data_IF_982987490879
#
_entry.id   IF_982987490879
#
_cell.length_a   1.000
_cell.length_b   1.000
_cell.length_c   1.000
_cell.angle_alpha   90.00
_cell.angle_beta   90.00
_cell.angle_gamma   90.00
#
_symmetry.space_group_name_H-M   'P 1'
#
loop_
_entity.id
_entity.type
_entity.pdbx_description
1 polymer ?
#
# COMPACT_ATOMS: atom_id res chain seq x y z
N UNK A 1 7.85 -22.22 -6.68
CA UNK A 1 6.92 -22.45 -5.58
C UNK A 1 5.93 -21.86 -6.04
N UNK A 2 4.76 -21.80 -4.82
CA UNK A 2 4.01 -20.77 -5.04
C UNK A 2 4.75 -19.73 -4.16
N UNK A 3 4.21 -18.42 -5.05
CA UNK A 3 5.01 -17.35 -4.62
C UNK A 3 4.08 -17.02 -3.54
N UNK A 4 4.92 -16.86 -2.14
CA UNK A 4 4.47 -16.29 -0.87
C UNK A 4 4.91 -14.50 -1.11
N UNK A 5 3.84 -14.15 -0.47
CA UNK A 5 3.95 -12.49 -0.21
C UNK A 5 4.67 -12.08 0.82
N UNK A 6 6.00 -11.87 0.93
CA UNK A 6 6.28 -11.73 2.73
C UNK A 6 6.60 -9.71 3.06
N UNK A 7 6.33 -8.94 1.14
CA UNK A 7 6.61 -7.76 1.82
C UNK A 7 5.67 -6.80 2.45
N UNK A 8 5.08 -6.83 3.59
CA UNK A 8 4.64 -6.60 4.56
C UNK A 8 3.98 -7.25 5.36
N UNK A 9 3.78 -7.49 7.11
CA UNK A 9 3.64 -7.77 8.24
C UNK A 9 2.25 -8.88 7.75
N UNK A 10 1.35 -7.81 6.95
CA UNK A 10 -0.24 -8.47 7.03
C UNK A 10 0.07 -9.69 5.43
N UNK A 11 1.09 -9.53 4.95
CA UNK A 11 1.05 -10.84 3.85
C UNK A 11 1.94 -11.59 4.39
N UNK A 12 2.84 -11.68 5.44
CA UNK A 12 3.54 -12.95 6.01
C UNK A 12 2.09 -13.46 7.18
N UNK A 13 1.33 -12.68 7.16
CA UNK A 13 0.14 -13.23 8.04
C UNK A 13 -0.93 -14.02 6.96
N UNK A 14 -0.85 -13.75 5.79
CA UNK A 14 -2.00 -14.07 4.48
C UNK A 14 -0.87 -15.08 3.99
N UNK A 15 0.27 -15.07 3.96
CA UNK A 15 0.78 -16.23 3.16
C UNK A 15 1.03 -17.94 4.27
N UNK A 16 1.07 -17.00 5.56
CA UNK A 16 0.87 -18.43 6.66
C UNK A 16 -0.25 -19.16 6.36
N UNK A 17 -1.47 -18.42 6.70
CA UNK A 17 -2.70 -19.39 6.65
C UNK A 17 -2.71 -19.95 4.69
N UNK A 18 -1.97 -19.24 3.78
CA UNK A 18 -1.84 -20.20 2.31
C UNK A 18 -0.98 -21.35 2.76
N UNK A 19 0.18 -21.28 3.41
CA UNK A 19 0.42 -22.25 3.74
C UNK A 19 0.48 -23.34 4.52
N UNK A 20 -0.50 -23.30 5.03
CA UNK A 20 -1.58 -24.27 6.08
C UNK A 20 -2.81 -25.02 5.38
N UNK A 21 -3.27 -24.09 4.49
CA UNK A 21 -4.44 -24.80 3.39
C UNK A 21 -3.99 -25.43 2.65
N UNK A 22 -2.35 -24.84 1.90
CA UNK A 22 -1.76 -25.73 1.35
C UNK A 22 -1.37 -27.29 1.64
N UNK A 23 -0.52 -27.38 2.78
CA UNK A 23 -0.36 -28.24 3.80
C UNK A 23 -1.32 -29.11 4.26
N UNK A 24 -2.68 -28.62 4.48
CA UNK A 24 -3.38 -29.48 4.33
C UNK A 24 -4.48 -29.87 3.12
N UNK A 25 -3.96 -29.62 2.44
CA UNK A 25 -4.26 -30.09 0.72
C UNK A 25 -3.08 -31.48 -0.20
N UNK A 26 -2.48 -31.21 0.67
CA UNK A 26 -0.99 -32.63 0.32
C UNK A 26 -1.94 -33.78 0.18
N UNK A 27 -1.62 -34.79 -0.81
CA UNK A 27 -2.50 -35.95 -1.04
C UNK A 27 -1.91 -36.86 0.09
N UNK A 28 -0.65 -36.70 0.50
CA UNK A 28 0.10 -37.58 1.62
C UNK A 28 0.58 -36.74 2.67
N UNK A 29 -0.05 -36.68 3.84
CA UNK A 29 0.06 -36.01 4.95
C UNK A 29 2.00 -36.77 5.48
N UNK A 30 2.05 -37.59 5.57
CA UNK A 30 3.27 -38.22 5.59
C UNK A 30 4.45 -38.26 5.15
N UNK A 31 4.41 -37.28 3.72
CA UNK A 31 5.26 -36.94 2.59
C UNK A 31 6.34 -35.81 3.09
N UNK A 32 7.04 -35.77 2.66
CA UNK A 32 8.60 -35.07 3.00
C UNK A 32 7.83 -33.37 2.84
N UNK A 33 6.83 -33.25 1.30
CA UNK A 33 6.23 -31.84 0.54
C UNK A 33 5.30 -31.49 1.92
N UNK A 34 3.90 -32.39 2.55
CA UNK A 34 3.35 -32.26 3.80
C UNK A 34 4.30 -31.71 4.64
N UNK A 35 5.50 -32.56 5.30
CA UNK A 35 6.32 -31.70 6.82
C UNK A 35 6.75 -30.38 6.05
N UNK A 36 7.34 -30.17 4.99
CA UNK A 36 8.05 -28.96 4.84
C UNK A 36 6.87 -27.68 4.87
N UNK A 37 5.68 -27.98 4.17
CA UNK A 37 4.79 -27.13 4.08
C UNK A 37 4.27 -26.75 5.19
N UNK A 38 4.08 -27.88 6.32
CA UNK A 38 4.15 -27.45 7.88
C UNK A 38 4.41 -26.55 8.08
N UNK A 39 6.40 -27.27 8.06
CA UNK A 39 7.00 -26.31 8.70
C UNK A 39 7.35 -24.99 8.56
N UNK A 40 7.05 -25.17 7.05
CA UNK A 40 6.95 -23.60 6.56
C UNK A 40 5.55 -22.38 6.99
N UNK A 41 4.70 -23.19 7.35
CA UNK A 41 3.19 -22.34 7.23
C UNK A 41 3.35 -21.90 9.28
N UNK A 42 4.18 -22.99 10.23
CA UNK A 42 4.32 -22.41 11.48
C UNK A 42 5.38 -21.84 11.56
N UNK A 43 6.53 -21.65 10.76
CA UNK A 43 7.70 -20.63 10.68
C UNK A 43 7.18 -18.93 10.79
N UNK A 44 5.98 -18.83 9.22
CA UNK A 44 5.12 -18.10 9.09
C UNK A 44 4.22 -17.35 9.78
N UNK A 45 3.66 -17.96 10.51
CA UNK A 45 2.50 -18.12 11.95
C UNK A 45 3.39 -17.23 12.94
N UNK A 46 4.77 -17.69 13.56
CA UNK A 46 5.39 -17.27 14.03
C UNK A 46 6.57 -15.96 14.15
N UNK A 47 6.38 -15.63 12.76
CA UNK A 47 7.15 -14.78 12.52
C UNK A 47 5.60 -13.36 12.25
N UNK A 48 4.55 -13.53 11.58
CA UNK A 48 3.21 -12.68 12.19
C UNK A 48 3.09 -12.52 13.25
N UNK A 49 2.77 -13.41 14.32
CA UNK A 49 3.12 -13.13 15.63
C UNK A 49 3.66 -12.23 16.65
N UNK A 50 5.13 -12.44 15.67
CA UNK A 50 5.90 -11.51 16.41
C UNK A 50 6.73 -10.57 16.20
N UNK A 51 5.43 -9.88 14.85
CA UNK A 51 5.79 -8.73 13.95
C UNK A 51 3.90 -7.92 14.48
N UNK A 52 3.68 -8.56 15.00
CA UNK A 52 1.88 -8.18 15.40
C UNK A 52 1.96 -6.92 16.39
N UNK A 53 2.54 -6.81 17.42
CA UNK A 53 3.21 -5.62 18.51
C UNK A 53 3.54 -4.32 17.38
N UNK A 54 4.48 -4.77 16.40
CA UNK A 54 4.83 -3.33 15.76
C UNK A 54 3.72 -3.22 14.57
N UNK A 55 2.90 -3.87 14.03
CA UNK A 55 1.71 -3.83 13.56
C UNK A 55 1.08 -2.87 14.10
N UNK A 56 0.38 -3.51 15.35
CA UNK A 56 -0.35 -2.50 16.37
C UNK A 56 0.03 -1.11 16.74
N UNK A 57 0.95 -1.08 17.09
CA UNK A 57 2.01 -0.07 17.55
C UNK A 57 1.66 1.37 16.51
N UNK A 58 2.10 0.74 14.89
CA UNK A 58 2.08 1.35 13.65
C UNK A 58 0.77 1.60 13.14
N UNK A 59 -0.31 1.23 13.39
CA UNK A 59 -1.29 1.52 13.41
C UNK A 59 -2.28 2.28 14.05
N UNK A 60 -1.82 2.48 15.26
CA UNK A 60 -1.79 3.30 16.48
C UNK A 60 -1.51 4.45 16.02
N UNK A 61 -0.15 4.76 15.77
CA UNK A 61 0.68 6.26 15.12
C UNK A 61 -0.11 6.71 14.66
N UNK A 62 -0.49 5.86 12.69
CA UNK A 62 -1.15 6.40 11.91
C UNK A 62 -2.68 6.43 11.86
N UNK A 63 -3.13 6.47 12.67
CA UNK A 63 -4.78 6.61 13.66
C UNK A 63 -4.16 8.24 14.45
N UNK A 64 -3.75 7.95 15.05
CA UNK A 64 -3.16 9.49 16.00
C UNK A 64 -3.13 10.31 15.16
N UNK A 65 -2.40 10.19 14.17
CA UNK A 65 -2.02 11.01 13.09
C UNK A 65 -3.11 11.98 11.98
N UNK A 66 -3.61 10.74 11.89
CA UNK A 66 -4.71 10.99 11.04
C UNK A 66 -6.10 11.53 12.23
N UNK A 67 -6.22 11.38 13.17
CA UNK A 67 -7.14 12.50 14.15
C UNK A 67 -6.24 13.63 14.36
N UNK A 68 -4.94 13.75 14.24
CA UNK A 68 -4.74 15.46 14.94
C UNK A 68 -4.51 16.41 14.35
N UNK A 69 -3.80 15.78 12.78
CA UNK A 69 -3.76 16.81 11.73
C UNK A 69 -4.40 16.82 10.77
N UNK A 70 -5.16 18.00 10.25
CA UNK A 70 -5.52 18.04 8.77
C UNK A 70 -4.97 17.72 7.47
N UNK A 71 -5.84 17.33 6.93
CA UNK A 71 -4.77 16.18 5.13
C UNK A 71 -4.02 17.03 4.59
N UNK A 72 -3.70 18.63 5.00
CA UNK A 72 -2.86 19.19 4.02
C UNK A 72 -1.84 19.11 5.03
N UNK A 73 -1.58 19.34 6.27
CA UNK A 73 -0.90 19.40 7.87
C UNK A 73 -0.25 18.03 7.93
N UNK A 74 -1.07 17.16 8.24
CA UNK A 74 -0.55 15.95 7.87
C UNK A 74 0.26 14.85 6.68
N UNK A 75 0.00 15.63 5.23
CA UNK A 75 1.08 15.76 4.06
C UNK A 75 1.82 16.66 4.45
N UNK A 76 1.99 17.91 4.98
CA UNK A 76 3.49 18.26 5.05
C UNK A 76 4.53 17.44 6.02
N UNK A 77 3.81 17.09 6.97
CA UNK A 77 4.58 16.36 7.81
C UNK A 77 5.06 15.23 7.40
N UNK A 78 4.30 14.31 6.30
CA UNK A 78 4.77 12.76 5.74
C UNK A 78 5.88 13.74 4.80
N UNK A 79 5.11 14.66 3.85
CA UNK A 79 5.89 14.54 2.77
C UNK A 79 7.44 15.28 2.69
N UNK A 80 7.08 16.54 3.35
CA UNK A 80 7.71 17.27 3.51
C UNK A 80 8.71 17.43 4.91
N UNK A 81 8.46 16.33 5.83
CA UNK A 81 9.22 16.62 7.23
C UNK A 81 10.26 15.37 7.39
N UNK A 82 9.87 14.46 6.63
CA UNK A 82 9.77 12.70 7.03
C UNK A 82 10.18 12.20 5.17
N UNK A 83 10.61 13.35 4.41
CA UNK A 83 10.81 12.96 2.88
C UNK A 83 9.94 11.48 2.40
N UNK A 84 8.84 11.52 2.97
CA UNK A 84 8.26 10.28 1.88
C UNK A 84 7.41 10.42 0.93
N UNK A 85 7.79 9.74 0.21
CA UNK A 85 6.97 9.58 -1.52
C UNK A 85 5.53 9.62 -1.35
N UNK A 86 4.39 10.11 -2.08
CA UNK A 86 3.15 9.60 -2.65
C UNK A 86 2.66 8.14 -2.56
N UNK A 87 3.73 7.66 -2.87
CA UNK A 87 3.30 6.17 -2.70
C UNK A 87 3.18 5.58 -1.34
N UNK A 88 4.72 5.56 -0.41
CA UNK A 88 4.71 5.72 0.61
C UNK A 88 3.83 6.10 1.84
N UNK A 89 3.24 7.52 1.41
CA UNK A 89 2.28 8.17 2.45
C UNK A 89 0.77 7.06 1.91
N UNK A 90 0.17 6.38 0.66
CA UNK A 90 -0.63 5.77 0.20
C UNK A 90 -0.72 4.69 0.79
N UNK A 91 0.98 4.04 1.19
CA UNK A 91 1.07 2.46 1.65
C UNK A 91 0.75 2.38 3.17
N UNK A 92 0.66 3.86 4.08
CA UNK A 92 0.78 3.70 4.96
C UNK A 92 -1.29 3.81 5.61
N UNK A 93 -2.08 3.79 4.30
CA UNK A 93 -3.31 3.80 4.23
C UNK A 93 -3.86 5.51 4.79
N UNK A 94 -2.90 6.38 4.07
CA UNK A 94 -3.65 7.83 4.02
C UNK A 94 -3.75 8.26 2.44
N UNK A 95 -4.90 8.42 2.03
CA UNK A 95 -5.71 8.99 0.89
C UNK A 95 -5.71 10.44 0.91
N UNK A 96 -4.93 11.15 0.71
CA UNK A 96 -4.88 12.39 0.93
C UNK A 96 -4.68 12.86 -0.36
N UNK A 97 -5.39 14.18 -0.14
CA UNK A 97 -5.95 15.14 -1.62
C UNK A 97 -4.55 15.43 -2.17
N UNK A 98 -3.37 15.67 -2.17
CA UNK A 98 -2.03 15.76 -1.97
C UNK A 98 -1.04 14.93 -2.98
N UNK A 99 -1.66 13.43 -2.39
CA UNK A 99 -1.25 11.93 -3.07
C UNK A 99 -1.79 11.89 -4.46
N UNK A 100 -2.91 12.49 -4.85
CA UNK A 100 -3.47 12.72 -6.08
C UNK A 100 -2.45 13.05 -7.52
N UNK A 101 -2.04 11.83 -8.37
CA UNK A 101 -1.36 12.10 -9.61
C UNK A 101 -1.91 13.17 -10.06
N UNK A 102 -1.50 14.14 -10.91
CA UNK A 102 -1.96 15.56 -11.75
C UNK A 102 -2.66 14.87 -12.65
N UNK A 103 -4.12 14.67 -13.00
CA UNK A 103 -5.04 14.37 -13.94
C UNK A 103 -4.54 14.93 -15.25
N UNK A 104 -3.91 13.17 -15.85
CA UNK A 104 -3.52 13.96 -17.14
C UNK A 104 -4.29 14.34 -17.95
N UNK A 105 -5.04 15.34 -17.90
CA UNK A 105 -6.38 16.38 -18.50
C UNK A 105 -5.00 16.22 -19.98
N UNK A 106 -5.78 15.38 -21.29
CA UNK A 106 -5.65 15.48 -22.25
C UNK A 106 -5.73 17.30 -22.65
N UNK A 107 -4.32 18.03 -23.09
CA UNK A 107 -3.88 19.21 -22.99
C UNK A 107 -4.84 19.78 -23.96
N UNK A 108 -4.99 20.83 -23.15
CA UNK A 108 -5.48 22.17 -23.78
C UNK A 108 -4.95 22.45 -24.73
N UNK A 109 -5.54 22.91 -26.14
CA UNK A 109 -5.23 23.90 -27.41
C UNK A 109 -5.60 25.02 -27.16
N UNK A 110 -4.72 25.81 -27.42
CA UNK A 110 -5.24 27.68 -26.62
C UNK A 110 -6.17 28.16 -27.78
N UNK A 111 -6.54 29.62 -27.12
CA UNK A 111 -7.71 30.07 -27.47
C UNK A 111 -7.52 31.29 -28.82
N UNK A 112 -8.15 31.45 -29.51
CA UNK A 112 -8.48 33.01 -29.79
C UNK A 112 -7.77 33.34 -31.63
N UNK A 113 -8.92 34.00 -32.24
CA UNK A 113 -8.30 34.26 -33.47
C UNK A 113 -10.03 34.83 -34.51
N UNK A 114 -10.61 35.92 -33.85
CA UNK A 114 -11.40 36.80 -34.76
C UNK A 114 -10.71 37.39 -36.27
N UNK A 115 -11.31 37.41 -37.27
CA UNK A 115 -10.70 37.97 -38.24
C UNK A 115 -11.32 39.34 -38.77
N UNK A 116 -10.67 39.99 -38.22
CA UNK A 116 -11.16 42.12 -38.05
C UNK A 116 -10.88 42.05 -40.22
N UNK A 117 -12.25 42.43 -40.71
CA UNK A 117 -12.08 43.57 -41.53
C UNK A 117 -13.47 44.16 -42.37
N UNK A 118 -13.22 45.53 -42.12
CA UNK A 118 -12.46 46.91 -42.07
C UNK A 118 -14.04 48.03 -41.74
N UNK A 119 -13.16 49.33 -42.04
CA UNK A 119 -13.84 50.33 -42.05
C UNK A 119 -13.24 51.64 -43.20
N UNK A 120 -13.70 51.88 -44.03
CA UNK A 120 -13.20 53.25 -44.54
C UNK A 120 -13.99 54.40 -45.23
N UNK A 121 -14.25 55.24 -45.43
CA UNK A 121 -15.22 56.25 -45.68
C UNK A 121 -16.80 56.38 -45.98
#
# INVERSE_FOLDING_TARGET
MPDYNLSSIAAVSASAELAHIRANQEPNQDSYNAAWLHGYADALTKAAESLEPQRELMEAIIGYMGERYDSAELYGILHDTLEMSDQEIRSLGFDLPQCREPDVGTPTKKQKGRKNIFYER
#
